data_IF_051956559063
#
_entry.id   IF_051956559063
#
_cell.length_a   1.000
_cell.length_b   1.000
_cell.length_c   1.000
_cell.angle_alpha   90.00
_cell.angle_beta   90.00
_cell.angle_gamma   90.00
#
_symmetry.space_group_name_H-M   'P 1'
#
loop_
_entity.id
_entity.type
_entity.pdbx_description
1 polymer ?
#
# COMPACT_ATOMS: atom_id res chain seq x y z
N UNK A 1 11.38 20.93 4.12
CA UNK A 1 10.40 19.78 3.49
C UNK A 1 10.37 19.13 4.98
N UNK A 2 8.68 18.75 4.87
CA UNK A 2 8.39 17.61 6.10
C UNK A 2 8.88 16.75 5.64
N UNK A 3 9.11 15.85 6.99
CA UNK A 3 9.48 14.29 7.08
C UNK A 3 8.24 14.02 5.74
N UNK A 4 8.68 12.76 5.11
CA UNK A 4 7.60 11.75 4.34
C UNK A 4 7.74 10.71 5.83
N UNK A 5 6.76 10.43 6.07
CA UNK A 5 6.13 9.14 7.24
C UNK A 5 5.53 8.02 6.22
N UNK A 6 6.01 7.07 6.31
CA UNK A 6 5.86 5.37 5.61
C UNK A 6 5.03 4.47 7.15
N UNK A 7 3.85 4.54 6.54
CA UNK A 7 2.70 3.22 7.13
C UNK A 7 2.79 2.14 6.07
N UNK A 8 2.97 1.04 6.50
CA UNK A 8 2.79 -0.18 5.89
C UNK A 8 2.53 -1.14 6.76
N UNK A 9 0.83 -1.88 5.94
CA UNK A 9 0.12 -3.10 7.24
C UNK A 9 0.82 -4.32 6.19
N UNK A 10 1.05 -5.29 7.25
CA UNK A 10 1.21 -6.73 6.24
C UNK A 10 -0.53 -7.28 6.90
N UNK A 11 -1.08 -7.42 5.12
CA UNK A 11 -2.62 -7.85 5.37
C UNK A 11 -3.09 -9.17 5.67
N UNK A 12 -4.22 -9.58 6.53
CA UNK A 12 -4.65 -10.59 7.28
C UNK A 12 -5.41 -10.89 8.23
N UNK A 13 -6.25 -11.61 8.19
CA UNK A 13 -7.28 -12.15 9.27
C UNK A 13 -7.11 -11.58 10.46
N UNK A 14 -7.92 -10.22 10.88
CA UNK A 14 -7.40 -9.42 11.99
C UNK A 14 -7.95 -10.41 13.22
N UNK A 15 -8.92 -10.78 12.89
CA UNK A 15 -10.01 -11.98 14.18
C UNK A 15 -8.38 -13.18 14.94
N UNK A 16 -7.76 -13.57 13.66
CA UNK A 16 -6.75 -14.75 13.59
C UNK A 16 -5.45 -13.75 14.48
N UNK A 17 -5.10 -12.81 14.82
CA UNK A 17 -4.11 -11.84 14.98
C UNK A 17 -3.08 -11.84 13.48
N UNK A 18 -3.37 -11.69 12.20
CA UNK A 18 -2.45 -12.22 11.12
C UNK A 18 -2.49 -10.65 10.45
N UNK A 19 -2.80 -9.49 11.25
CA UNK A 19 -2.97 -8.33 10.75
C UNK A 19 -1.07 -7.56 11.75
N UNK A 20 -1.01 -6.88 10.62
CA UNK A 20 0.30 -6.21 11.51
C UNK A 20 0.57 -5.09 10.97
N UNK A 21 1.25 -3.70 11.46
CA UNK A 21 1.62 -3.03 10.53
C UNK A 21 3.11 -2.13 11.33
N UNK A 22 3.70 -1.62 10.41
CA UNK A 22 4.87 -0.26 10.96
C UNK A 22 4.42 0.74 10.19
N UNK A 23 5.23 1.80 11.00
CA UNK A 23 5.33 3.04 10.65
C UNK A 23 7.07 3.72 10.55
N UNK A 24 7.47 4.37 10.11
CA UNK A 24 9.12 4.63 9.98
C UNK A 24 8.76 6.26 9.39
N UNK A 25 9.81 7.06 9.81
CA UNK A 25 10.20 8.29 9.13
C UNK A 25 11.26 8.14 8.38
N UNK A 26 11.21 8.87 7.27
CA UNK A 26 12.49 9.24 5.79
C UNK A 26 13.54 10.07 7.34
N UNK A 27 14.57 9.94 7.03
CA UNK A 27 15.65 10.23 7.79
C UNK A 27 15.81 9.84 9.08
N UNK A 28 15.48 9.02 10.12
CA UNK A 28 15.10 8.99 10.79
C UNK A 28 15.06 7.08 11.30
N UNK A 29 16.35 6.57 11.29
CA UNK A 29 16.82 5.12 11.26
C UNK A 29 15.87 4.34 12.25
N UNK A 30 16.10 4.84 13.41
CA UNK A 30 15.55 4.05 14.77
C UNK A 30 14.43 4.37 15.24
N UNK A 31 13.39 5.28 14.88
CA UNK A 31 12.30 5.50 15.16
C UNK A 31 10.99 4.47 14.21
N UNK A 32 11.17 3.54 14.89
CA UNK A 32 9.84 2.44 14.22
C UNK A 32 8.83 2.23 15.45
N UNK A 33 7.44 2.70 14.76
CA UNK A 33 6.68 1.75 15.91
C UNK A 33 5.80 0.66 15.08
N UNK A 34 5.42 -0.03 15.30
CA UNK A 34 4.60 -1.16 15.37
C UNK A 34 3.52 -1.55 15.95
N UNK A 35 2.71 -2.43 15.49
CA UNK A 35 1.30 -2.81 15.93
C UNK A 35 0.50 -3.87 15.41
N UNK A 36 -0.71 -3.89 15.55
CA UNK A 36 -1.35 -5.33 14.94
C UNK A 36 -2.94 -4.90 14.99
N UNK A 37 -3.43 -3.65 15.98
CA UNK A 37 -4.31 -2.86 15.72
C UNK A 37 -4.51 -2.40 14.43
N UNK A 38 -5.70 -2.66 13.22
CA UNK A 38 -5.97 -1.83 12.67
C UNK A 38 -6.69 -0.25 12.53
N UNK A 39 -6.88 -0.47 13.84
CA UNK A 39 -7.66 0.81 14.81
C UNK A 39 -6.57 2.14 14.71
N UNK A 40 -5.46 1.11 15.19
CA UNK A 40 -4.25 2.50 15.67
C UNK A 40 -3.73 2.44 14.53
N UNK A 41 -3.36 1.90 13.48
CA UNK A 41 -3.20 1.96 12.04
C UNK A 41 -3.56 3.08 11.41
N UNK A 42 -5.01 2.96 11.35
CA UNK A 42 -5.99 4.28 10.39
C UNK A 42 -5.83 5.29 10.95
N UNK A 43 -6.31 5.71 12.59
CA UNK A 43 -6.24 6.65 13.19
C UNK A 43 -4.83 7.18 13.06
N UNK A 44 -3.79 6.54 13.30
CA UNK A 44 -2.46 6.94 13.10
C UNK A 44 -1.83 8.10 11.86
N UNK A 45 -2.00 6.82 10.46
CA UNK A 45 -2.50 7.41 9.49
C UNK A 45 -3.51 9.15 9.31
N UNK A 46 -4.65 8.88 9.48
CA UNK A 46 -4.99 10.23 9.90
C UNK A 46 -4.50 11.36 10.68
N UNK A 47 -4.06 11.34 12.02
CA UNK A 47 -3.34 12.03 12.67
C UNK A 47 -1.81 12.78 12.16
N UNK A 48 -1.32 11.54 11.32
CA UNK A 48 0.06 12.25 10.39
C UNK A 48 -0.30 13.10 9.25
N UNK A 49 -1.64 12.60 8.71
CA UNK A 49 -2.26 13.78 7.29
C UNK A 49 -2.71 15.30 7.97
N UNK A 50 -3.17 15.01 9.29
CA UNK A 50 -3.82 15.90 9.68
C UNK A 50 -2.64 16.86 10.70
N UNK A 51 -1.69 16.44 10.98
CA UNK A 51 -0.34 17.47 11.45
C UNK A 51 0.64 17.71 9.94
N UNK A 52 0.29 17.29 8.96
CA UNK A 52 0.32 17.93 7.62
C UNK A 52 2.10 17.25 7.40
N UNK A 53 1.76 15.81 7.68
CA UNK A 53 2.88 15.21 7.44
C UNK A 53 2.44 14.60 5.89
N UNK A 54 3.65 14.29 4.66
CA UNK A 54 3.45 13.53 3.45
C UNK A 54 3.29 12.11 4.01
N UNK A 55 2.01 11.53 3.83
CA UNK A 55 2.31 10.17 4.11
C UNK A 55 2.67 8.74 2.71
N UNK A 56 3.10 8.02 2.92
CA UNK A 56 3.46 6.77 2.12
C UNK A 56 2.45 5.67 2.74
N UNK A 57 1.52 5.13 2.50
CA UNK A 57 1.02 4.30 2.73
C UNK A 57 0.86 2.72 1.88
N UNK A 58 1.57 1.65 2.85
CA UNK A 58 2.15 0.57 1.92
C UNK A 58 0.79 -0.51 2.58
N UNK A 59 0.36 -1.17 1.34
CA UNK A 59 0.01 -2.69 1.95
C UNK A 59 0.33 -3.89 1.55
N UNK A 60 0.73 -5.02 2.20
CA UNK A 60 1.08 -6.36 1.72
C UNK A 60 0.24 -7.07 0.81
N UNK A 61 -0.68 -6.39 0.47
CA UNK A 61 -1.39 -7.14 -0.91
C UNK A 61 -1.62 -6.82 -2.24
N UNK A 62 -1.30 -7.64 -3.51
CA UNK A 62 -1.79 -7.31 -4.67
C UNK A 62 -3.08 -6.21 -4.63
N UNK A 63 -2.57 -4.77 -5.23
CA UNK A 63 -3.27 -3.67 -5.29
C UNK A 63 -3.81 -3.34 -6.46
N UNK A 64 -3.56 -4.28 -7.64
CA UNK A 64 -4.25 -3.96 -8.77
C UNK A 64 -3.69 -5.21 -9.61
N UNK A 65 -4.85 -5.30 -10.61
CA UNK A 65 -4.33 -6.65 -11.48
C UNK A 65 -4.76 -6.21 -12.82
N UNK A 66 -3.98 -7.20 -13.72
CA UNK A 66 -4.05 -6.87 -15.71
C UNK A 66 -5.39 -7.60 -15.77
N UNK A 67 -6.01 -6.23 -16.59
CA UNK A 67 -6.56 -6.91 -17.67
C UNK A 67 -6.50 -6.83 -19.27
N UNK A 68 -5.91 -8.33 -19.21
CA UNK A 68 -5.55 -8.84 -20.68
C UNK A 68 -6.41 -8.77 -21.62
N UNK A 69 -6.24 -8.34 -22.64
CA UNK A 69 -6.54 -8.56 -24.28
C UNK A 69 -7.07 -10.26 -24.23
N UNK A 70 -6.23 -10.63 -23.90
CA UNK A 70 -6.16 -12.51 -24.11
C UNK A 70 -6.77 -13.08 -22.59
N UNK A 71 -7.92 -13.29 -23.31
CA UNK A 71 -9.01 -14.21 -22.08
C UNK A 71 -7.78 -15.37 -21.55
N UNK A 72 -6.93 -16.26 -21.78
CA UNK A 72 -6.29 -16.75 -21.21
C UNK A 72 -5.22 -16.33 -20.38
N UNK A 73 -4.83 -15.30 -20.31
CA UNK A 73 -4.08 -14.26 -19.21
C UNK A 73 -4.82 -13.68 -17.95
N UNK A 74 -6.01 -13.93 -17.93
CA UNK A 74 -6.94 -13.03 -17.24
C UNK A 74 -6.26 -13.35 -15.64
N UNK A 75 -5.81 -14.57 -15.53
CA UNK A 75 -5.24 -15.46 -14.17
C UNK A 75 -4.14 -15.32 -14.13
N UNK A 76 -3.23 -15.01 -15.22
CA UNK A 76 -1.70 -14.85 -15.10
C UNK A 76 -1.01 -13.69 -14.51
N UNK A 77 0.45 -14.05 -13.78
CA UNK A 77 1.38 -13.50 -13.35
C UNK A 77 1.01 -12.54 -13.63
N UNK A 78 1.38 -10.46 -12.83
CA UNK A 78 2.15 -9.64 -13.40
C UNK A 78 3.49 -9.79 -13.81
N UNK A 79 3.91 -8.93 -15.09
CA UNK A 79 4.91 -8.82 -14.69
C UNK A 79 6.13 -8.39 -13.77
N UNK A 80 7.22 -9.62 -13.59
CA UNK A 80 8.02 -9.15 -12.14
C UNK A 80 7.35 -9.85 -11.14
N UNK A 81 6.21 -10.61 -10.74
CA UNK A 81 5.59 -11.28 -9.42
C UNK A 81 6.20 -12.68 -9.50
N UNK A 82 7.05 -12.98 -10.77
CA UNK A 82 7.79 -14.68 -10.59
C UNK A 82 6.91 -15.55 -11.39
N UNK A 83 6.62 -16.80 -10.34
CA UNK A 83 5.81 -17.98 -11.00
C UNK A 83 4.83 -18.37 -10.52
N UNK A 84 4.22 -17.58 -9.59
CA UNK A 84 3.29 -17.51 -8.82
C UNK A 84 1.88 -16.18 -9.32
N UNK A 85 1.11 -16.70 -10.24
CA UNK A 85 0.20 -15.43 -10.31
C UNK A 85 -0.37 -14.77 -9.22
N UNK A 86 -1.08 -13.58 -9.40
CA UNK A 86 -2.20 -13.28 -7.89
C UNK A 86 -3.04 -13.77 -7.83
N UNK A 87 -3.52 -14.49 -8.96
CA UNK A 87 -4.46 -15.44 -8.67
C UNK A 87 -4.84 -17.11 -7.69
N UNK A 88 -3.24 -17.21 -7.79
CA UNK A 88 -3.18 -17.99 -7.05
C UNK A 88 -3.78 -18.37 -6.09
N UNK A 89 -3.76 -19.51 -4.53
CA UNK A 89 -4.51 -19.95 -3.49
C UNK A 89 -4.12 -18.38 -2.33
N UNK A 90 -3.22 -18.34 -2.49
CA UNK A 90 -2.03 -17.48 -1.35
C UNK A 90 -2.72 -16.18 -1.86
N UNK A 91 -2.77 -15.40 -2.93
CA UNK A 91 -2.73 -14.35 -3.62
C UNK A 91 -4.01 -13.81 -4.05
N UNK A 92 -4.82 -14.87 -4.15
CA UNK A 92 -6.52 -14.49 -4.47
C UNK A 92 -7.04 -14.52 -3.34
N UNK A 93 -6.78 -15.22 -1.98
CA UNK A 93 -7.23 -14.87 -0.66
C UNK A 93 -6.57 -13.69 -0.20
N UNK A 94 -5.44 -13.18 -0.01
CA UNK A 94 -4.94 -11.77 0.54
C UNK A 94 -5.85 -10.70 -0.19
N UNK A 95 -5.83 -10.58 -1.50
CA UNK A 95 -6.46 -10.02 -2.36
C UNK A 95 -7.79 -9.57 -1.43
N UNK A 96 -8.82 -10.58 -1.56
CA UNK A 96 -10.32 -10.93 -0.94
C UNK A 96 -10.17 -9.96 -0.01
N UNK A 97 -9.38 -10.49 1.32
CA UNK A 97 -9.05 -10.17 2.82
C UNK A 97 -8.81 -8.17 2.46
N UNK A 98 -7.44 -7.62 1.81
CA UNK A 98 -6.86 -6.61 1.07
C UNK A 98 -8.26 -6.03 0.41
N UNK A 99 -9.29 -6.00 0.15
CA UNK A 99 -10.32 -5.67 -0.76
C UNK A 99 -11.43 -5.15 0.79
N UNK A 100 -11.58 -5.95 1.36
CA UNK A 100 -12.46 -5.46 3.09
C UNK A 100 -11.54 -4.56 3.75
N UNK A 101 -10.25 -4.86 4.17
CA UNK A 101 -9.32 -3.68 5.13
C UNK A 101 -9.42 -2.99 4.43
N UNK A 102 -8.88 -2.18 3.36
CA UNK A 102 -8.13 -1.70 2.46
C UNK A 102 -9.49 -0.19 2.59
N UNK A 103 -10.53 -0.82 2.27
CA UNK A 103 -11.89 -0.16 2.20
C UNK A 103 -11.95 0.49 3.43
N UNK A 104 -11.85 -0.45 4.31
CA UNK A 104 -12.37 0.11 6.03
C UNK A 104 -11.21 1.33 6.71
N UNK A 105 -10.35 0.95 5.65
CA UNK A 105 -9.02 1.46 5.96
C UNK A 105 -9.22 3.30 6.05
N UNK A 106 -8.89 3.30 5.04
CA UNK A 106 -9.43 4.55 3.85
C UNK A 106 -10.73 5.21 4.44
N UNK A 107 -11.49 4.39 4.55
CA UNK A 107 -12.83 5.47 5.25
C UNK A 107 -12.58 5.40 6.46
N UNK A 108 -12.05 4.82 7.66
CA UNK A 108 -11.50 5.73 8.73
C UNK A 108 -10.92 6.85 8.77
N UNK A 109 -9.71 6.55 7.48
CA UNK A 109 -9.15 7.95 7.50
C UNK A 109 -9.42 9.32 7.07
N UNK A 110 -10.56 9.13 6.29
CA UNK A 110 -11.03 10.03 5.52
C UNK A 110 -11.89 10.49 6.77
N UNK A 111 -12.79 9.58 7.69
CA UNK A 111 -13.82 10.22 9.02
C UNK A 111 -13.02 10.78 9.63
N UNK A 112 -11.97 10.86 10.15
CA UNK A 112 -10.64 11.47 10.75
C UNK A 112 -9.78 12.20 10.74
N UNK A 113 -9.34 12.63 9.13
CA UNK A 113 -8.84 13.52 8.86
C UNK A 113 -9.14 15.10 8.70
N UNK A 114 -8.18 15.96 9.62
CA UNK A 114 -8.64 17.08 9.50
C UNK A 114 -8.11 18.53 8.73
N UNK A 115 -8.46 17.10 7.45
CA UNK A 115 -7.68 18.10 6.11
C UNK A 115 -8.35 17.07 5.12
N UNK A 116 -8.30 17.62 3.61
CA UNK A 116 -8.47 16.99 2.90
C UNK A 116 -7.67 16.35 2.11
N UNK A 117 -7.77 15.37 1.87
CA UNK A 117 -6.82 13.90 1.78
C UNK A 117 -6.43 14.11 0.00
N UNK A 118 -5.64 14.42 -0.51
CA UNK A 118 -4.88 14.23 -1.69
C UNK A 118 -3.99 12.99 -2.05
N UNK A 119 -4.39 12.09 -2.73
CA UNK A 119 -3.85 10.89 -2.94
C UNK A 119 -3.11 10.69 -4.29
N UNK A 120 -2.47 10.33 -4.39
CA UNK A 120 -1.56 9.69 -6.34
C UNK A 120 -1.29 8.47 -5.81
N UNK A 121 -0.85 7.68 -7.04
CA UNK A 121 0.10 6.88 -7.23
C UNK A 121 1.48 6.82 -7.67
N UNK A 122 1.90 8.14 -7.96
CA UNK A 122 3.23 8.65 -9.11
C UNK A 122 4.08 9.25 -7.59
N UNK A 123 4.91 8.90 -7.37
CA UNK A 123 6.28 9.13 -6.26
C UNK A 123 6.43 10.34 -6.59
N UNK A 124 6.33 10.55 -8.05
CA UNK A 124 7.15 12.20 -8.32
C UNK A 124 5.92 13.23 -8.32
N UNK A 125 5.28 13.01 -8.45
CA UNK A 125 3.94 13.46 -8.07
C UNK A 125 3.65 14.07 -6.45
N UNK A 126 3.65 13.20 -5.32
CA UNK A 126 3.77 13.15 -4.35
C UNK A 126 4.70 13.84 -3.77
N UNK A 127 6.20 13.49 -4.37
CA UNK A 127 7.13 15.08 -3.44
C UNK A 127 7.21 16.19 -4.37
N UNK A 128 6.86 16.28 -5.38
CA UNK A 128 6.88 18.10 -5.97
C UNK A 128 5.70 18.72 -5.87
N UNK A 129 4.68 18.16 -5.67
CA UNK A 129 3.19 18.37 -5.67
C UNK A 129 2.26 18.37 -4.02
N UNK A 130 1.19 19.89 -3.95
CA UNK A 130 0.90 19.31 -2.81
C UNK A 130 -0.31 18.33 -2.56
N UNK A 131 0.38 17.16 -2.50
CA UNK A 131 -0.37 15.94 -2.29
C UNK A 131 0.37 15.33 -0.92
N UNK A 132 -0.33 14.56 -0.32
CA UNK A 132 -0.06 13.98 0.91
C UNK A 132 -0.36 12.86 1.25
N UNK A 133 -1.02 11.90 0.51
CA UNK A 133 -0.90 10.94 0.38
C UNK A 133 -0.68 9.88 -0.94
N UNK A 134 0.27 9.40 -0.40
CA UNK A 134 0.85 8.13 -1.55
C UNK A 134 0.45 6.79 -1.13
N UNK A 135 0.33 5.68 -2.33
CA UNK A 135 -0.04 4.61 -2.11
C UNK A 135 0.48 3.69 -2.71
N UNK A 136 1.28 2.71 -2.12
CA UNK A 136 1.96 1.59 -2.25
C UNK A 136 1.66 0.11 -2.01
N UNK A 137 2.06 -0.77 -3.21
CA UNK A 137 2.38 -2.07 -2.62
C UNK A 137 3.68 -2.66 -2.57
N UNK A 138 3.24 -3.19 -1.03
CA UNK A 138 4.41 -4.05 -0.81
C UNK A 138 4.49 -5.53 -0.89
N UNK A 139 5.45 -6.14 -1.52
CA UNK A 139 5.89 -7.59 -1.80
C UNK A 139 7.18 -8.06 -0.80
N UNK A 140 6.79 -8.77 0.21
CA UNK A 140 7.50 -9.51 1.20
C UNK A 140 7.68 -10.22 0.71
N UNK A 141 8.65 -11.20 -0.26
CA UNK A 141 8.93 -12.46 -0.41
C UNK A 141 9.54 -13.14 1.18
N UNK A 142 8.93 -14.69 0.84
CA UNK A 142 9.41 -15.72 1.55
C UNK A 142 10.48 -15.93 1.98
N UNK A 143 11.54 -15.93 1.86
CA UNK A 143 12.95 -15.38 2.35
C UNK A 143 13.23 -14.05 2.96
N UNK A 144 12.05 -13.26 2.90
CA UNK A 144 12.08 -11.72 3.69
C UNK A 144 11.11 -11.93 4.55
N UNK A 145 10.27 -12.75 5.09
CA UNK A 145 9.30 -12.69 5.69
C UNK A 145 9.87 -12.92 7.09
N UNK A 146 9.54 -11.94 7.84
CA UNK A 146 9.69 -11.99 9.43
C UNK A 146 9.05 -13.44 10.08
N UNK A 147 9.13 -13.42 11.39
CA UNK A 147 8.52 -14.41 12.58
C UNK A 147 6.83 -13.87 13.04
N UNK A 148 6.53 -12.30 12.69
CA UNK A 148 6.11 -11.76 13.04
C UNK A 148 5.43 -10.69 11.53
N UNK A 149 4.03 -10.54 11.66
CA UNK A 149 3.38 -9.63 10.74
C UNK A 149 3.91 -8.61 10.95
N UNK A 150 3.65 -7.78 11.94
CA UNK A 150 3.66 -6.69 11.99
C UNK A 150 5.78 -7.03 11.60
N UNK A 151 6.50 -7.69 11.80
CA UNK A 151 7.88 -7.45 11.21
C UNK A 151 8.16 -7.64 10.02
N UNK A 152 6.88 -8.13 9.11
CA UNK A 152 7.01 -8.62 7.43
C UNK A 152 6.79 -6.91 7.06
N UNK A 153 5.96 -6.49 8.05
CA UNK A 153 5.48 -4.73 7.28
C UNK A 153 6.70 -3.80 7.69
N UNK A 154 7.70 -4.06 8.94
CA UNK A 154 8.87 -3.52 9.53
C UNK A 154 9.36 -4.07 8.22
N UNK A 155 9.75 -4.66 7.91
CA UNK A 155 10.54 -5.08 6.28
C UNK A 155 10.35 -4.27 5.44
N UNK A 156 9.04 -4.28 4.82
CA UNK A 156 8.79 -3.75 3.47
C UNK A 156 8.83 -1.91 4.26
N UNK A 157 8.92 -1.54 5.29
CA UNK A 157 8.86 -0.08 5.34
C UNK A 157 10.75 0.34 5.09
N UNK A 158 11.77 -0.65 6.11
CA UNK A 158 12.66 -0.32 5.70
C UNK A 158 13.01 -0.77 4.47
N UNK A 159 12.62 -1.16 3.69
CA UNK A 159 12.73 -1.56 2.27
C UNK A 159 12.74 -0.22 1.54
N UNK A 160 11.49 0.88 2.07
CA UNK A 160 11.25 1.79 0.85
C UNK A 160 11.97 2.77 1.75
N UNK A 161 12.14 2.75 2.89
CA UNK A 161 13.27 4.05 3.55
C UNK A 161 14.58 3.95 2.41
N UNK A 162 14.91 2.43 2.90
CA UNK A 162 16.42 2.05 1.67
C UNK A 162 16.25 2.31 -0.13
N UNK A 163 15.26 1.99 -0.81
CA UNK A 163 15.13 2.59 -1.83
C UNK A 163 14.60 4.36 -2.03
N UNK A 164 14.61 5.08 -0.91
CA UNK A 164 14.16 6.68 -1.28
C UNK A 164 15.84 7.18 -1.11
N UNK A 165 16.12 8.02 -2.20
CA UNK A 165 14.81 8.58 -3.11
C UNK A 165 13.78 8.28 -4.33
N UNK A 166 14.76 7.18 -4.89
CA UNK A 166 14.72 6.00 -6.01
C UNK A 166 13.85 5.69 -6.22
N UNK A 167 12.25 5.72 -5.57
CA UNK A 167 11.94 4.81 -5.28
C UNK A 167 10.94 4.08 -6.31
N UNK A 168 10.60 4.85 -7.40
CA UNK A 168 10.14 5.02 -8.65
C UNK A 168 10.98 3.68 -9.69
N UNK A 169 12.48 3.48 -8.98
CA UNK A 169 13.48 2.67 -10.04
C UNK A 169 13.60 1.40 -9.24
N UNK A 170 12.88 1.39 -7.89
CA UNK A 170 12.77 -0.32 -6.92
C UNK A 170 11.15 -0.92 -7.54
N UNK A 171 10.46 0.08 -8.51
CA UNK A 171 9.15 -0.67 -8.51
C UNK A 171 9.29 -2.17 -9.28
N UNK A 172 9.31 -3.34 -8.85
CA UNK A 172 8.93 -4.37 -9.27
C UNK A 172 8.30 -5.10 -9.58
N UNK A 173 6.74 -4.55 -10.16
CA UNK A 173 5.78 -5.41 -10.75
C UNK A 173 5.48 -3.73 -11.30
N UNK A 174 4.76 -4.51 -12.66
CA UNK A 174 3.99 -3.36 -14.26
C UNK A 174 3.06 -4.52 -14.37
N UNK A 175 2.06 -3.53 -14.98
CA UNK A 175 0.86 -4.56 -15.76
C UNK A 175 0.40 -3.43 -16.83
N UNK A 176 0.33 -4.28 -17.77
CA UNK A 176 -0.59 -3.78 -19.01
C UNK A 176 -2.19 -3.90 -18.63
N UNK A 177 -2.69 -2.20 -18.76
CA UNK A 177 -4.09 -2.03 -18.57
C UNK A 177 -4.40 -2.60 -17.36
N UNK A 178 -4.05 -1.79 -16.11
CA UNK A 178 -4.08 -2.27 -14.57
C UNK A 178 -5.81 -2.08 -13.95
N UNK A 179 -6.36 -2.89 -13.44
CA UNK A 179 -7.08 -2.51 -12.55
C UNK A 179 -6.55 -2.31 -11.30
N UNK A 180 -7.10 -0.97 -10.63
CA UNK A 180 -6.28 -0.43 -9.16
C UNK A 180 -7.70 -1.14 -8.30
N UNK A 181 -7.15 -2.14 -7.32
CA UNK A 181 -8.34 -2.10 -6.51
C UNK A 181 -8.34 -1.20 -5.15
N UNK A 182 -7.35 -0.27 -4.85
CA UNK A 182 -7.41 0.17 -3.96
C UNK A 182 -7.76 1.55 -4.56
N UNK A 183 -7.71 2.02 -5.83
CA UNK A 183 -8.43 3.23 -6.39
C UNK A 183 -10.03 2.97 -6.33
N UNK A 184 -10.71 1.71 -6.53
CA UNK A 184 -11.87 1.58 -6.09
C UNK A 184 -12.48 1.44 -4.68
N UNK A 185 -11.58 1.46 -3.88
CA UNK A 185 -11.92 1.49 -2.31
C UNK A 185 -11.43 2.78 -2.05
N UNK A 186 -10.74 4.13 -2.74
CA UNK A 186 -10.71 5.28 -2.66
C UNK A 186 -12.14 6.29 -3.16
N UNK A 187 -12.68 5.05 -4.23
CA UNK A 187 -14.05 6.19 -4.66
C UNK A 187 -15.02 5.10 -4.07
N UNK A 188 -15.02 4.18 -3.38
CA UNK A 188 -15.49 3.92 -2.41
C UNK A 188 -16.43 5.20 -0.89
N UNK A 189 -15.37 5.38 -0.39
CA UNK A 189 -14.83 6.04 0.53
C UNK A 189 -14.86 7.26 1.15
N UNK A 190 -15.37 8.19 -0.54
CA UNK A 190 -14.90 9.21 -1.42
C UNK A 190 -13.97 10.11 -0.53
N UNK A 191 -12.63 9.68 -0.66
CA UNK A 191 -11.81 9.96 -0.77
C UNK A 191 -11.02 10.76 -2.41
N UNK A 192 -11.93 10.08 -3.21
CA UNK A 192 -11.84 10.92 -4.82
C UNK A 192 -13.09 10.10 -5.68
N UNK A 193 -13.34 11.34 -6.16
CA UNK A 193 -14.28 10.80 -7.63
C UNK A 193 -13.60 10.52 -8.78
N UNK A 194 -12.40 10.64 -8.82
CA UNK A 194 -11.37 10.42 -10.07
C UNK A 194 -11.76 9.24 -10.89
N UNK A 195 -12.33 8.69 -11.68
CA UNK A 195 -12.39 7.34 -12.04
C UNK A 195 -11.08 6.96 -12.97
N UNK A 196 -10.29 7.68 -13.09
CA UNK A 196 -9.57 7.38 -14.05
C UNK A 196 -8.26 6.96 -13.02
N UNK A 197 -7.74 7.42 -12.03
CA UNK A 197 -7.32 6.29 -10.84
C UNK A 197 -7.42 4.39 -10.69
N UNK A 198 -8.50 4.14 -11.22
CA UNK A 198 -8.84 2.73 -11.74
C UNK A 198 -7.97 2.37 -12.82
N UNK A 199 -7.17 3.02 -13.53
CA UNK A 199 -6.63 2.66 -14.83
C UNK A 199 -4.77 2.68 -14.71
N UNK A 200 -4.62 3.60 -13.26
CA UNK A 200 -3.03 3.46 -12.65
C UNK A 200 -2.85 2.70 -11.89
N UNK A 201 -1.10 2.08 -11.65
CA UNK A 201 -0.27 1.34 -11.47
C UNK A 201 -0.24 1.88 -9.63
N UNK A 202 -0.19 1.06 -8.97
CA UNK A 202 1.33 1.30 -7.67
C UNK A 202 2.20 0.85 -8.02
N UNK A 203 3.12 1.40 -7.64
CA UNK A 203 4.32 1.13 -7.11
C UNK A 203 4.80 -0.15 -6.35
N UNK A 204 5.09 -0.86 -7.57
CA UNK A 204 5.45 -2.28 -5.75
C UNK A 204 7.04 -2.37 -5.42
N UNK A 205 6.95 -2.21 -4.57
CA UNK A 205 8.47 -2.67 -4.02
C UNK A 205 8.47 -3.75 -3.18
N UNK A 206 9.64 -4.38 -3.53
CA UNK A 206 9.58 -5.99 -3.33
C UNK A 206 11.22 -5.80 -2.41
N UNK A 207 10.69 -6.57 -1.11
CA UNK A 207 11.60 -7.08 -0.31
C UNK A 207 12.36 -8.83 0.04
#
# INVERSE_FOLDING_TARGET
>A
MRDVVIWCADIGSIKKKNFGWCRGIIGDKDEFLMGSSIQDFADGIAKDISNGYKVALGFECPLFVPISENPLNLTSARKGEGDRPWSASAGGTVIATGLAETAWILGRINELAEVDIKVTFDWNEFINKSLNLFIWEAFVSKESKAQTHSGDAEVAVKTFIKEYPDVVQANAVTAENPYNLVAAALLRTGISDDLSLLSECCIVIKA
#
